data_IF_170229694172
#
_entry.id   IF_170229694172
#
_cell.length_a   1.000
_cell.length_b   1.000
_cell.length_c   1.000
_cell.angle_alpha   90.00
_cell.angle_beta   90.00
_cell.angle_gamma   90.00
#
_symmetry.space_group_name_H-M   'P 1'
#
loop_
_entity.id
_entity.type
_entity.pdbx_description
1 polymer ?
#
# COMPACT_ATOMS: atom_id res chain seq x y z
N UNK A 1 -2.35 -9.77 -20.78
CA UNK A 1 -1.98 -8.81 -19.41
C UNK A 1 -1.56 -10.07 -18.42
N UNK A 2 -0.10 -9.72 -18.22
CA UNK A 2 0.44 -10.95 -17.01
C UNK A 2 -0.25 -10.57 -15.81
N UNK A 3 0.04 -11.68 -14.56
CA UNK A 3 -0.75 -11.86 -13.91
C UNK A 3 -0.32 -10.59 -12.42
N UNK A 4 1.35 -10.44 -13.03
CA UNK A 4 2.33 -9.23 -12.15
C UNK A 4 1.55 -7.87 -12.38
N UNK A 5 1.27 -7.40 -13.53
CA UNK A 5 1.00 -6.30 -14.08
C UNK A 5 -0.41 -6.04 -13.45
N UNK A 6 -1.62 -7.42 -13.55
CA UNK A 6 -2.56 -7.50 -12.66
C UNK A 6 -2.15 -6.93 -11.19
N UNK A 7 -1.87 -8.02 -10.38
CA UNK A 7 -1.77 -7.14 -9.61
C UNK A 7 -0.77 -5.50 -8.65
N UNK A 8 0.03 -5.43 -9.56
CA UNK A 8 0.72 -3.98 -10.04
C UNK A 8 -0.77 -2.62 -9.97
N UNK A 9 -1.23 -3.15 -10.81
CA UNK A 9 -2.68 -2.49 -10.82
C UNK A 9 -3.51 -2.45 -9.87
N UNK A 10 -3.50 -3.66 -9.55
CA UNK A 10 -4.46 -4.06 -8.09
C UNK A 10 -4.01 -2.96 -6.62
N UNK A 11 -2.44 -2.72 -6.97
CA UNK A 11 -1.69 -2.04 -5.90
C UNK A 11 -2.44 -0.96 -5.81
N UNK A 12 -2.25 -0.49 -7.11
CA UNK A 12 -2.20 1.29 -7.39
C UNK A 12 -3.80 1.42 -7.12
N UNK A 13 -4.75 0.46 -7.58
CA UNK A 13 -6.34 0.80 -7.23
C UNK A 13 -6.36 0.23 -5.98
N UNK A 14 -5.96 -0.40 -5.12
CA UNK A 14 -5.85 -0.25 -3.64
C UNK A 14 -5.88 0.99 -3.10
N UNK A 15 -4.54 1.41 -3.40
CA UNK A 15 -3.79 2.52 -2.65
C UNK A 15 -4.47 3.98 -2.82
N UNK A 16 -5.67 4.18 -4.29
CA UNK A 16 -6.89 5.09 -4.85
C UNK A 16 -7.79 4.75 -3.67
N UNK A 17 -8.50 3.84 -3.70
CA UNK A 17 -9.52 3.41 -2.74
C UNK A 17 -9.24 3.97 -1.83
N UNK A 18 -7.64 3.41 -0.99
CA UNK A 18 -7.61 3.76 0.78
C UNK A 18 -7.73 5.01 0.61
N UNK A 19 -7.23 5.92 0.10
CA UNK A 19 -7.00 7.49 -0.25
C UNK A 19 -8.32 8.15 -0.65
N UNK A 20 -9.15 7.86 -1.05
CA UNK A 20 -10.25 7.80 -1.63
C UNK A 20 -11.53 7.80 -0.38
N UNK A 21 -11.81 6.37 -0.22
CA UNK A 21 -12.74 6.45 1.15
C UNK A 21 -12.04 6.40 2.20
N UNK A 22 -11.26 6.73 3.11
CA UNK A 22 -10.50 7.22 4.11
C UNK A 22 -10.39 8.88 4.69
N UNK A 23 -8.98 8.92 3.73
CA UNK A 23 -8.36 10.15 3.67
C UNK A 23 -9.09 11.04 3.31
N UNK A 24 -9.36 10.98 2.06
CA UNK A 24 -10.29 11.95 1.06
C UNK A 24 -11.75 12.52 1.85
N UNK A 25 -12.51 11.35 1.66
CA UNK A 25 -13.90 11.60 2.47
C UNK A 25 -13.47 12.31 3.78
N UNK A 26 -12.78 12.02 4.75
CA UNK A 26 -12.63 12.79 5.50
C UNK A 26 -12.64 14.48 5.70
N UNK A 27 -11.53 14.50 4.82
CA UNK A 27 -11.20 16.10 4.16
C UNK A 27 -11.90 16.27 3.95
N UNK A 28 -12.40 16.05 2.54
CA UNK A 28 -14.09 16.76 2.31
C UNK A 28 -15.01 16.95 2.70
N UNK A 29 -15.28 16.26 4.05
CA UNK A 29 -16.28 16.58 4.54
C UNK A 29 -16.29 17.75 5.41
N UNK A 30 -14.91 17.72 5.99
CA UNK A 30 -14.94 19.11 7.17
C UNK A 30 -14.54 20.14 6.25
N UNK A 31 -14.25 20.19 5.14
CA UNK A 31 -13.99 21.19 4.10
C UNK A 31 -15.35 21.50 3.56
N UNK A 32 -16.61 20.72 3.29
CA UNK A 32 -17.82 21.22 3.12
C UNK A 32 -18.60 21.67 3.66
N UNK A 33 -18.65 20.98 5.10
CA UNK A 33 -19.29 21.60 6.31
C UNK A 33 -18.60 22.95 6.75
N UNK A 34 -17.27 23.51 6.46
CA UNK A 34 -17.04 25.08 7.28
C UNK A 34 -15.98 24.30 8.45
N UNK A 35 -16.17 23.47 8.48
CA UNK A 35 -15.60 23.07 9.69
C UNK A 35 -13.89 23.40 9.72
N UNK A 36 -12.94 22.56 8.73
CA UNK A 36 -11.84 23.35 8.10
C UNK A 36 -11.38 23.89 6.84
N UNK A 37 -10.50 24.57 6.87
CA UNK A 37 -9.79 25.34 5.50
C UNK A 37 -9.51 24.34 5.18
N UNK A 38 -9.34 24.11 3.38
CA UNK A 38 -8.35 23.54 2.16
C UNK A 38 -7.03 23.34 2.81
N UNK A 39 -6.75 24.07 3.46
CA UNK A 39 -5.06 23.81 3.67
C UNK A 39 -4.71 23.41 5.35
N UNK A 40 -5.80 23.23 5.51
CA UNK A 40 -5.51 22.69 6.59
C UNK A 40 -5.19 21.55 7.41
N UNK A 41 -4.96 20.31 6.49
CA UNK A 41 -4.35 19.52 6.79
C UNK A 41 -2.91 18.91 6.03
N UNK A 42 -2.34 19.34 7.23
CA UNK A 42 -0.52 18.94 6.78
C UNK A 42 -0.34 17.69 6.45
N UNK A 43 0.57 16.99 5.59
CA UNK A 43 0.75 15.98 5.72
C UNK A 43 1.83 15.30 6.06
N UNK A 44 2.48 15.91 7.20
CA UNK A 44 3.88 15.09 7.87
C UNK A 44 2.80 14.55 9.44
N UNK A 45 2.05 15.66 9.84
CA UNK A 45 1.53 15.53 11.27
C UNK A 45 -0.21 15.48 11.23
N UNK A 46 -0.60 14.78 10.56
CA UNK A 46 -2.43 14.47 10.15
C UNK A 46 -2.74 14.63 12.19
N UNK A 47 -3.67 16.30 11.99
CA UNK A 47 -4.88 16.30 12.97
C UNK A 47 -5.84 15.97 12.69
N UNK A 48 -6.53 14.99 13.79
CA UNK A 48 -7.78 14.55 13.95
C UNK A 48 -7.84 13.12 14.68
N UNK A 49 -8.98 12.50 14.55
CA UNK A 49 -9.56 10.73 14.93
C UNK A 49 -8.18 9.80 14.40
N UNK A 50 -8.60 9.06 15.59
CA UNK A 50 -7.13 8.33 15.53
C UNK A 50 -6.87 7.73 14.23
N UNK A 51 -8.24 7.12 13.64
CA UNK A 51 -8.59 6.18 12.54
C UNK A 51 -7.98 6.87 11.51
N UNK A 52 -8.09 8.33 11.17
CA UNK A 52 -7.72 8.73 10.38
C UNK A 52 -6.30 9.36 10.10
N UNK A 53 -5.67 9.39 11.34
CA UNK A 53 -3.67 9.25 11.83
C UNK A 53 -3.30 8.00 11.07
N UNK A 54 -4.18 6.93 11.15
CA UNK A 54 -3.79 5.41 10.92
C UNK A 54 -3.94 5.14 9.19
N UNK A 55 -5.14 5.79 8.92
CA UNK A 55 -5.35 5.61 7.71
C UNK A 55 -4.81 6.59 7.06
N UNK A 56 -4.04 8.08 7.00
CA UNK A 56 -3.00 9.00 6.58
C UNK A 56 -1.51 7.98 6.54
N UNK A 57 -1.43 7.19 7.58
CA UNK A 57 0.07 5.93 7.69
C UNK A 57 -0.09 5.11 6.63
N UNK A 58 -1.17 4.59 6.67
CA UNK A 58 -1.48 3.04 5.88
C UNK A 58 -1.35 3.34 4.40
N UNK A 59 -1.75 4.61 3.83
CA UNK A 59 -2.28 5.20 2.72
C UNK A 59 0.08 5.86 2.19
N UNK A 60 0.26 6.47 3.02
CA UNK A 60 1.79 7.02 2.84
C UNK A 60 2.57 6.17 2.63
N UNK A 61 2.28 4.62 3.33
CA UNK A 61 3.04 3.40 3.16
C UNK A 61 2.79 2.32 1.89
N UNK A 62 1.62 2.78 1.52
CA UNK A 62 1.43 2.37 -0.01
C UNK A 62 2.31 3.26 -0.77
N UNK A 63 2.28 4.75 -0.83
CA UNK A 63 2.95 5.14 -1.63
C UNK A 63 4.34 4.80 -1.29
N UNK A 64 4.88 5.10 -0.41
CA UNK A 64 6.36 4.43 -0.68
C UNK A 64 6.55 3.47 -1.55
N UNK A 65 6.04 2.37 -1.09
CA UNK A 65 6.18 0.91 -2.28
C UNK A 65 5.90 0.77 -3.63
N UNK A 66 4.99 1.43 -3.57
CA UNK A 66 4.08 1.33 -5.01
C UNK A 66 5.13 1.54 -5.90
N UNK A 67 6.49 2.68 -5.75
CA UNK A 67 7.12 2.50 -7.18
C UNK A 67 8.76 1.73 -7.40
N UNK A 68 8.88 1.08 -5.76
CA UNK A 68 9.53 0.12 -5.81
C UNK A 68 9.22 -1.14 -6.71
N UNK A 69 7.82 -1.80 -6.26
CA UNK A 69 7.28 -3.10 -6.60
C UNK A 69 6.52 -2.54 -8.13
N UNK A 70 6.30 -1.43 -8.78
CA UNK A 70 6.20 -1.12 -9.90
C UNK A 70 7.11 -1.25 -10.92
N UNK A 71 8.66 -0.64 -10.72
CA UNK A 71 10.20 -0.84 -11.10
C UNK A 71 10.04 -2.15 -11.53
N UNK A 72 9.93 -2.85 -10.49
CA UNK A 72 10.01 -4.66 -10.76
C UNK A 72 9.14 -5.04 -11.22
N UNK A 73 7.93 -5.01 -11.25
CA UNK A 73 7.31 -5.69 -12.49
C UNK A 73 7.08 -4.89 -13.86
N UNK A 74 7.43 -4.00 -13.89
CA UNK A 74 7.64 -3.48 -15.41
C UNK A 74 8.97 -4.22 -15.54
N UNK A 75 10.00 -3.77 -14.99
CA UNK A 75 11.34 -4.89 -15.69
C UNK A 75 11.26 -6.18 -15.96
N UNK A 76 10.52 -6.48 -15.03
CA UNK A 76 10.06 -8.35 -15.07
C UNK A 76 9.44 -8.06 -16.60
N UNK A 77 8.31 -7.67 -16.90
CA UNK A 77 7.45 -7.25 -17.97
C UNK A 77 8.17 -7.09 -19.43
N UNK A 78 9.39 -5.96 -19.41
CA UNK A 78 10.00 -5.78 -20.50
C UNK A 78 10.98 -6.69 -21.02
N UNK A 79 11.76 -7.28 -19.61
CA UNK A 79 12.55 -8.66 -19.80
C UNK A 79 11.96 -9.69 -20.44
N UNK A 80 10.68 -9.74 -20.35
CA UNK A 80 10.01 -10.78 -21.05
C UNK A 80 10.26 -12.17 -20.01
N UNK A 81 10.01 -11.97 -18.80
CA UNK A 81 10.06 -13.04 -17.37
C UNK A 81 9.18 -13.12 -17.16
N UNK A 82 8.46 -14.64 -17.03
CA UNK A 82 7.18 -14.90 -16.87
C UNK A 82 7.48 -16.14 -16.25
N UNK A 83 6.36 -17.13 -15.21
CA UNK A 83 6.59 -18.04 -14.77
C UNK A 83 6.66 -18.01 -13.26
N UNK A 84 5.14 -18.89 -12.85
CA UNK A 84 4.51 -19.66 -12.02
C UNK A 84 5.14 -18.84 -10.55
N UNK A 85 6.15 -19.12 -10.24
CA UNK A 85 6.92 -17.91 -9.09
C UNK A 85 7.07 -16.65 -8.96
N UNK A 86 7.04 -16.38 -10.29
CA UNK A 86 6.52 -14.37 -10.40
C UNK A 86 5.20 -14.33 -10.22
N UNK A 87 4.09 -15.25 -10.67
CA UNK A 87 2.90 -14.59 -10.21
C UNK A 87 2.35 -15.20 -9.27
N UNK A 88 3.07 -16.14 -8.07
CA UNK A 88 2.77 -16.45 -6.94
C UNK A 88 3.44 -15.21 -5.86
N UNK A 89 4.93 -14.93 -6.22
CA UNK A 89 5.57 -13.80 -5.36
C UNK A 89 4.57 -11.96 -5.40
N UNK A 90 4.31 -12.13 -6.88
CA UNK A 90 3.51 -10.72 -6.69
C UNK A 90 1.69 -10.82 -6.18
N UNK A 91 1.04 -12.19 -5.99
CA UNK A 91 -0.03 -12.08 -5.49
C UNK A 91 0.13 -12.28 -3.94
N UNK A 92 1.64 -12.37 -4.03
CA UNK A 92 1.69 -12.48 -1.78
C UNK A 92 2.22 -10.71 -1.85
N UNK A 93 3.04 -10.23 -2.68
CA UNK A 93 3.19 -8.93 -2.49
C UNK A 93 1.51 -7.94 -2.50
N UNK A 94 1.00 -8.23 -3.29
CA UNK A 94 -1.00 -7.48 -2.94
C UNK A 94 -1.19 -7.94 -2.09
N UNK A 95 -1.70 -9.20 -1.45
CA UNK A 95 -1.94 -9.97 -0.38
C UNK A 95 -1.60 -9.06 0.55
N UNK A 96 -0.28 -8.96 0.78
CA UNK A 96 -0.01 -8.92 2.05
C UNK A 96 -0.08 -7.82 2.47
N UNK A 97 -0.05 -6.65 1.09
CA UNK A 97 -0.26 -5.15 1.61
C UNK A 97 -1.82 -4.70 1.62
N UNK A 98 -2.68 -5.36 1.08
CA UNK A 98 -4.33 -5.52 1.63
C UNK A 98 -4.26 -6.03 3.16
N UNK A 99 -3.62 -6.72 3.87
CA UNK A 99 -3.81 -7.38 4.74
C UNK A 99 -3.05 -6.24 6.08
N UNK A 100 -2.05 -5.87 5.45
CA UNK A 100 -1.31 -4.79 6.04
C UNK A 100 -1.61 -3.29 6.51
N UNK A 101 -2.58 -3.78 5.01
CA UNK A 101 -3.49 -1.68 5.00
C UNK A 101 -4.67 -2.27 6.28
N UNK A 102 -5.74 -3.18 6.09
CA UNK A 102 -6.59 -3.15 6.94
C UNK A 102 -6.18 -3.43 8.63
N UNK A 103 -5.49 -4.04 8.73
CA UNK A 103 -4.76 -4.21 10.51
C UNK A 103 -4.06 -2.32 10.62
N UNK A 104 -3.75 -1.92 9.90
CA UNK A 104 -3.29 -0.24 9.91
C UNK A 104 -4.86 0.37 10.24
N UNK A 105 -5.34 0.15 9.70
CA UNK A 105 -6.78 1.00 9.80
C UNK A 105 -7.44 0.78 10.79
N UNK A 106 -7.68 -0.73 10.60
CA UNK A 106 -8.64 -1.09 12.07
C UNK A 106 -8.85 -1.34 13.13
N UNK A 107 -7.38 -1.63 13.47
CA UNK A 107 -6.77 -1.76 14.53
C UNK A 107 -6.29 -0.84 15.54
N UNK A 108 -6.44 -0.35 16.70
CA UNK A 108 -5.68 0.63 17.37
C UNK A 108 -4.02 -0.35 17.41
N UNK A 109 -3.27 0.71 17.33
CA UNK A 109 -1.53 0.73 17.81
C UNK A 109 -1.32 -0.07 18.98
N UNK A 110 -1.76 -1.54 18.91
CA UNK A 110 -0.58 -2.37 19.93
C UNK A 110 0.14 -3.22 19.39
N UNK A 111 1.13 -3.71 20.63
CA UNK A 111 2.33 -4.94 20.09
C UNK A 111 2.01 -5.44 19.16
N UNK A 112 0.78 -6.34 19.39
CA UNK A 112 0.39 -7.42 18.57
C UNK A 112 0.27 -6.43 17.17
N UNK A 113 -0.86 -5.76 17.11
CA UNK A 113 -0.86 -5.03 15.98
C UNK A 113 0.43 -4.47 15.02
N UNK A 114 1.29 -3.84 16.15
CA UNK A 114 2.65 -3.85 15.23
C UNK A 114 3.67 -5.08 14.68
N UNK A 115 3.42 -5.70 15.31
CA UNK A 115 3.91 -6.92 14.95
C UNK A 115 3.38 -8.07 13.61
N UNK A 116 2.45 -7.89 13.66
CA UNK A 116 1.36 -8.24 12.31
C UNK A 116 1.99 -6.89 10.74
N UNK A 117 1.74 -6.26 11.35
CA UNK A 117 2.01 -5.21 10.24
C UNK A 117 3.73 -4.96 9.42
N UNK A 118 4.42 -5.47 11.06
CA UNK A 118 6.19 -5.69 10.58
C UNK A 118 6.26 -7.26 9.84
N UNK A 119 5.28 -8.10 10.31
CA UNK A 119 5.85 -9.39 9.77
C UNK A 119 4.93 -9.22 7.75
N UNK A 120 4.03 -8.87 7.79
CA UNK A 120 3.50 -8.77 6.80
C UNK A 120 4.41 -7.46 6.00
N UNK A 121 4.88 -6.76 6.47
CA UNK A 121 6.17 -6.07 5.41
C UNK A 121 7.02 -6.75 5.09
N UNK A 122 7.46 -7.53 6.38
CA UNK A 122 8.86 -8.28 5.79
C UNK A 122 8.70 -9.43 5.13
N UNK A 123 7.36 -10.30 4.31
CA UNK A 123 7.02 -10.91 3.68
C UNK A 123 7.18 -9.99 2.46
N UNK A 124 6.64 -8.84 2.06
CA UNK A 124 6.44 -8.18 0.82
C UNK A 124 7.82 -7.94 0.19
N UNK A 125 8.96 -7.17 1.61
CA UNK A 125 10.45 -7.12 1.16
C UNK A 125 10.94 -8.28 0.78
N UNK A 126 10.81 -9.49 1.13
CA UNK A 126 11.32 -10.66 0.90
C UNK A 126 10.63 -11.63 -0.65
N UNK A 127 9.43 -11.01 -0.81
CA UNK A 127 8.68 -11.54 -2.38
C UNK A 127 9.50 -10.11 -3.57
N UNK A 128 9.70 -9.17 -2.65
CA UNK A 128 10.33 -8.23 -3.91
C UNK A 128 11.49 -8.11 -4.16
N UNK A 129 12.33 -8.94 -3.23
CA UNK A 129 13.60 -8.96 -3.15
C UNK A 129 14.03 -10.41 -3.83
N UNK A 130 12.81 -11.83 -3.57
CA UNK A 130 13.17 -12.74 -4.68
C UNK A 130 12.65 -12.51 -6.12
N UNK A 131 11.63 -11.75 -6.57
CA UNK A 131 11.30 -10.70 -7.76
C UNK A 131 12.59 -10.32 -7.88
N UNK A 132 13.10 -9.55 -7.59
CA UNK A 132 14.59 -9.27 -8.52
C UNK A 132 15.32 -9.93 -9.06
N UNK A 133 15.47 -11.30 -7.97
CA UNK A 133 16.50 -12.25 -8.14
C UNK A 133 16.19 -12.60 -9.44
N UNK A 134 14.81 -12.94 -9.68
CA UNK A 134 14.29 -14.02 -11.20
C UNK A 134 14.45 -12.68 -12.21
N UNK A 135 14.15 -11.83 -11.98
CA UNK A 135 14.31 -11.11 -13.02
C UNK A 135 15.96 -11.10 -13.65
N UNK A 136 16.86 -10.87 -12.64
CA UNK A 136 18.15 -10.97 -13.33
C UNK A 136 19.18 -11.60 -13.78
N UNK A 137 18.54 -13.22 -13.64
CA UNK A 137 18.61 -14.46 -13.68
C UNK A 137 18.56 -14.51 -15.40
#
# INVERSE_FOLDING_TARGET
MTLPLLTLLGFASWTLVLLAATVGVHRWRLILTKRAPINGFPPEAPVGPGWYQRATRAHLNCIENLPVYAAIVLVATIAGRDGLLLDALSVAVLGARICQTLVHVLFVQTERAVTYRFSLFTVQLVAMLWMVVLVVE
#
